data_IF_567235937320
#
_entry.id   IF_567235937320
#
_cell.length_a   1.000
_cell.length_b   1.000
_cell.length_c   1.000
_cell.angle_alpha   90.00
_cell.angle_beta   90.00
_cell.angle_gamma   90.00
#
_symmetry.space_group_name_H-M   'P 1'
#
loop_
_entity.id
_entity.type
_entity.pdbx_description
1 polymer ?
#
# COMPACT_ATOMS: atom_id res chain seq x y z
N UNK A 1 20.29 -35.21 17.70
CA UNK A 1 19.19 -34.32 17.27
C UNK A 1 18.20 -35.43 17.26
N UNK A 2 17.46 -34.60 17.63
CA UNK A 2 15.70 -35.42 18.02
C UNK A 2 15.28 -34.69 15.90
N UNK A 3 15.12 -36.12 15.42
CA UNK A 3 14.48 -35.60 14.44
C UNK A 3 12.86 -35.08 14.67
N UNK A 4 12.95 -34.28 13.47
CA UNK A 4 12.06 -32.77 13.11
C UNK A 4 10.53 -33.80 13.16
N UNK A 5 9.42 -33.82 14.06
CA UNK A 5 8.54 -34.35 14.13
C UNK A 5 7.37 -33.49 13.48
N UNK A 6 7.77 -33.88 12.09
CA UNK A 6 6.79 -33.03 10.98
C UNK A 6 5.53 -33.40 10.61
N UNK A 7 4.51 -32.78 11.33
CA UNK A 7 3.21 -32.92 11.11
C UNK A 7 2.66 -33.27 10.00
N UNK A 8 3.30 -32.97 8.62
CA UNK A 8 3.06 -33.21 6.94
C UNK A 8 4.20 -33.67 6.36
N UNK A 9 4.24 -34.76 5.79
CA UNK A 9 5.01 -35.33 4.82
C UNK A 9 5.39 -34.27 3.94
N UNK A 10 6.90 -33.96 3.24
CA UNK A 10 7.78 -33.41 2.22
C UNK A 10 6.46 -32.53 0.82
N UNK A 11 5.80 -34.24 0.53
CA UNK A 11 4.74 -34.60 -0.55
C UNK A 11 3.57 -33.90 -0.31
N UNK A 12 3.17 -33.38 1.17
CA UNK A 12 1.57 -32.84 1.61
C UNK A 12 2.28 -31.29 1.44
N UNK A 13 3.12 -30.96 1.69
CA UNK A 13 3.44 -29.52 1.79
C UNK A 13 3.99 -28.77 0.59
N UNK A 14 4.07 -29.73 -0.45
CA UNK A 14 4.49 -28.81 -1.68
C UNK A 14 3.00 -28.35 -2.32
N UNK A 15 3.52 -26.56 -2.53
CA UNK A 15 2.51 -26.57 -3.55
C UNK A 15 2.12 -27.55 -4.82
N UNK A 16 0.82 -27.44 -5.46
CA UNK A 16 0.38 -28.43 -6.64
C UNK A 16 -0.14 -27.55 -7.79
N UNK A 17 0.51 -27.83 -8.92
CA UNK A 17 -0.47 -27.44 -9.43
C UNK A 17 -1.67 -27.12 -9.77
N UNK A 18 -2.17 -26.36 -10.62
CA UNK A 18 -3.53 -26.01 -10.70
C UNK A 18 -4.22 -27.46 -11.44
N UNK A 19 -5.30 -27.91 -10.82
CA UNK A 19 -6.32 -29.23 -10.96
C UNK A 19 -6.88 -29.04 -12.74
N UNK A 20 -7.50 -29.59 -13.06
CA UNK A 20 -8.22 -29.68 -14.20
C UNK A 20 -9.73 -28.71 -14.41
N UNK A 21 -10.11 -28.93 -12.89
CA UNK A 21 -11.54 -28.21 -12.73
C UNK A 21 -11.01 -26.79 -12.01
N UNK A 22 -10.17 -26.73 -11.06
CA UNK A 22 -9.57 -25.09 -11.59
C UNK A 22 -9.07 -24.21 -12.49
N UNK A 23 -8.66 -25.02 -13.60
CA UNK A 23 -8.25 -24.37 -14.86
C UNK A 23 -9.69 -23.72 -15.61
N UNK A 24 -10.42 -25.36 -15.76
CA UNK A 24 -11.78 -24.91 -16.43
C UNK A 24 -12.35 -22.97 -15.28
N UNK A 25 -12.59 -23.26 -14.28
CA UNK A 25 -13.27 -22.29 -13.36
C UNK A 25 -12.71 -20.97 -13.81
N UNK A 26 -11.05 -21.31 -14.16
CA UNK A 26 -10.71 -19.73 -14.44
C UNK A 26 -10.73 -19.40 -16.01
N UNK A 27 -10.72 -20.26 -16.82
CA UNK A 27 -11.54 -20.54 -18.14
C UNK A 27 -12.67 -19.25 -18.16
N UNK A 28 -13.57 -20.43 -17.70
CA UNK A 28 -15.27 -19.62 -17.64
C UNK A 28 -15.22 -18.35 -16.67
N UNK A 29 -14.22 -17.82 -16.17
CA UNK A 29 -14.15 -16.75 -15.20
C UNK A 29 -13.50 -15.66 -16.37
N UNK A 30 -12.89 -16.07 -16.73
CA UNK A 30 -12.27 -14.80 -18.12
C UNK A 30 -13.39 -14.52 -19.22
N UNK A 31 -14.25 -15.54 -19.78
CA UNK A 31 -15.33 -15.22 -20.43
C UNK A 31 -16.50 -14.00 -19.65
N UNK A 32 -16.23 -13.83 -18.72
CA UNK A 32 -16.92 -13.20 -17.71
C UNK A 32 -17.18 -11.57 -18.11
N UNK A 33 -15.99 -11.57 -18.41
CA UNK A 33 -15.26 -9.34 -18.13
C UNK A 33 -14.24 -9.19 -19.51
N UNK A 34 -14.55 -7.93 -19.76
CA UNK A 34 -13.66 -7.34 -20.88
C UNK A 34 -12.61 -7.24 -21.04
N UNK A 35 -11.64 -8.19 -20.54
CA UNK A 35 -10.22 -8.30 -20.33
C UNK A 35 -9.30 -7.39 -21.58
N UNK A 36 -9.68 -7.15 -22.68
CA UNK A 36 -9.38 -6.63 -23.83
C UNK A 36 -9.52 -4.81 -23.97
N UNK A 37 -10.57 -4.90 -22.67
CA UNK A 37 -10.81 -3.34 -22.40
C UNK A 37 -9.21 -3.04 -21.83
N UNK A 38 -8.59 -1.83 -22.71
CA UNK A 38 -7.44 -1.22 -22.06
C UNK A 38 -7.65 0.05 -20.97
N UNK A 39 -8.50 0.37 -20.87
CA UNK A 39 -8.97 1.83 -19.86
C UNK A 39 -8.49 1.52 -18.35
N UNK A 40 -8.06 1.06 -17.72
CA UNK A 40 -7.91 0.77 -16.54
C UNK A 40 -6.51 1.14 -16.57
N UNK A 41 -5.89 0.47 -17.68
CA UNK A 41 -4.20 0.06 -17.35
C UNK A 41 -3.70 1.97 -18.70
N UNK A 42 -4.59 2.39 -18.95
CA UNK A 42 -4.64 3.80 -19.37
C UNK A 42 -4.43 4.68 -18.45
N UNK A 43 -5.96 4.54 -17.72
CA UNK A 43 -6.16 5.57 -16.26
C UNK A 43 -4.85 5.17 -15.25
N UNK A 44 -4.19 3.66 -15.05
CA UNK A 44 -3.00 3.42 -14.37
C UNK A 44 -1.84 4.20 -14.52
N UNK A 45 -2.03 4.44 -15.77
CA UNK A 45 -0.25 5.38 -16.31
C UNK A 45 -0.86 6.32 -16.96
N UNK A 46 -1.86 7.21 -16.79
CA UNK A 46 -2.25 8.43 -17.00
C UNK A 46 -1.13 9.42 -16.22
N UNK A 47 -0.62 10.16 -16.66
CA UNK A 47 -0.17 11.45 -15.70
C UNK A 47 1.59 11.02 -15.07
N UNK A 48 1.93 9.90 -15.27
CA UNK A 48 3.51 9.24 -15.18
C UNK A 48 4.41 10.48 -15.19
N UNK A 49 5.04 10.40 -13.84
CA UNK A 49 6.08 11.51 -13.71
C UNK A 49 7.04 10.66 -13.73
N UNK A 50 7.72 9.13 -12.67
CA UNK A 50 8.57 8.84 -12.49
C UNK A 50 8.33 7.87 -11.44
N UNK A 51 9.27 6.50 -10.63
CA UNK A 51 8.78 6.27 -9.94
C UNK A 51 10.94 5.44 -9.08
N UNK A 52 10.96 4.45 -8.56
CA UNK A 52 11.97 4.08 -7.97
C UNK A 52 12.30 2.65 -8.94
N UNK A 53 13.56 2.72 -9.14
CA UNK A 53 14.11 1.26 -9.89
C UNK A 53 15.63 1.00 -9.42
N UNK A 54 14.92 -0.31 -8.63
CA UNK A 54 14.18 -1.27 -8.31
C UNK A 54 13.29 -0.40 -7.35
N UNK A 55 12.20 -0.41 -7.30
CA UNK A 55 11.19 -0.03 -6.41
C UNK A 55 11.30 -1.40 -5.03
N UNK A 56 12.30 -1.03 -4.07
CA UNK A 56 12.45 -1.59 -2.62
C UNK A 56 13.01 -0.37 -1.45
N UNK A 57 12.39 -0.58 -1.01
CA UNK A 57 12.46 0.24 0.18
C UNK A 57 12.94 -0.25 1.39
N UNK A 58 14.35 0.66 1.97
CA UNK A 58 14.90 0.00 3.66
C UNK A 58 14.08 -0.26 4.34
N UNK A 59 14.28 -0.99 5.48
CA UNK A 59 13.19 -0.24 7.41
C UNK A 59 14.64 0.04 7.66
N UNK A 60 14.30 1.54 8.70
CA UNK A 60 15.26 2.11 9.67
C UNK A 60 15.90 1.18 10.22
N UNK A 61 15.62 -0.07 10.60
CA UNK A 61 16.53 -0.72 11.61
C UNK A 61 17.46 -1.41 10.99
N UNK A 62 17.05 -1.30 9.65
CA UNK A 62 18.37 -2.54 9.09
C UNK A 62 17.97 -4.24 9.00
N UNK A 63 18.28 -4.92 7.94
CA UNK A 63 17.95 -6.28 7.71
C UNK A 63 16.93 -6.55 7.27
N UNK A 64 16.19 -5.79 7.16
CA UNK A 64 15.08 -6.07 6.49
C UNK A 64 14.54 -4.89 5.52
N UNK A 65 13.45 -5.11 4.25
CA UNK A 65 12.94 -3.66 4.00
C UNK A 65 11.48 -4.17 4.27
N UNK A 66 11.07 -2.62 4.09
CA UNK A 66 10.01 -2.17 4.31
C UNK A 66 8.77 -2.39 3.47
N UNK A 67 9.33 -2.23 2.50
CA UNK A 67 8.13 -2.27 1.38
C UNK A 67 9.80 -3.05 0.32
N UNK A 68 8.57 -3.81 -0.68
CA UNK A 68 9.74 -3.99 -2.19
C UNK A 68 8.48 -4.72 -2.62
N UNK A 69 8.80 -4.39 -4.29
CA UNK A 69 7.89 -4.86 -5.79
C UNK A 69 8.79 -5.30 -6.80
N UNK A 70 10.11 -5.30 -6.42
CA UNK A 70 11.02 -5.82 -7.54
C UNK A 70 10.85 -7.35 -7.50
N UNK A 71 10.35 -8.45 -6.24
CA UNK A 71 10.06 -8.92 -6.03
C UNK A 71 8.66 -9.75 -7.45
N UNK A 72 7.87 -8.39 -7.84
CA UNK A 72 6.51 -9.10 -8.35
C UNK A 72 6.77 -8.64 -10.08
N UNK A 73 7.68 -8.81 -10.49
CA UNK A 73 8.02 -8.50 -11.86
C UNK A 73 7.69 -9.84 -12.64
N UNK A 74 7.30 -11.03 -11.89
CA UNK A 74 6.62 -12.17 -12.47
C UNK A 74 4.91 -11.94 -13.05
N UNK A 75 4.41 -10.63 -12.75
CA UNK A 75 3.02 -10.26 -12.89
C UNK A 75 3.55 -9.55 -14.41
N UNK A 76 4.27 -9.26 -15.02
CA UNK A 76 4.86 -8.87 -16.42
C UNK A 76 4.59 -10.22 -17.36
N UNK A 77 3.43 -10.67 -17.57
CA UNK A 77 3.18 -12.09 -18.18
C UNK A 77 1.65 -12.37 -17.72
N UNK A 78 1.00 -13.07 -18.55
CA UNK A 78 -0.41 -13.59 -19.24
C UNK A 78 -0.30 -14.67 -17.08
N UNK A 79 -2.07 -14.58 -17.02
CA UNK A 79 -2.16 -15.05 -16.10
C UNK A 79 -1.70 -16.32 -15.75
N UNK A 80 -1.71 -16.88 -14.96
CA UNK A 80 -1.38 -18.46 -14.80
C UNK A 80 -2.46 -19.34 -14.47
N UNK A 81 -2.72 -20.42 -14.44
CA UNK A 81 -4.05 -21.57 -14.08
C UNK A 81 -3.81 -21.55 -12.85
N UNK A 82 -2.69 -21.47 -11.91
CA UNK A 82 -3.38 -21.14 -10.47
C UNK A 82 -3.40 -19.54 -10.35
N UNK A 83 -3.45 -18.43 -11.07
CA UNK A 83 -4.63 -17.29 -10.70
C UNK A 83 -5.96 -17.26 -11.26
N UNK A 84 -7.16 -17.13 -10.50
CA UNK A 84 -7.94 -16.03 -11.02
C UNK A 84 -7.41 -15.35 -11.94
N UNK A 85 -7.65 -14.84 -13.25
CA UNK A 85 -7.14 -13.62 -14.51
C UNK A 85 -7.48 -12.45 -14.04
N UNK A 86 -9.12 -12.35 -13.31
CA UNK A 86 -9.36 -10.75 -13.03
C UNK A 86 -8.40 -10.58 -11.91
N UNK A 87 -8.27 -11.44 -10.92
CA UNK A 87 -7.34 -10.56 -9.86
C UNK A 87 -6.03 -10.63 -10.25
N UNK A 88 -5.07 -11.37 -11.42
CA UNK A 88 -4.15 -11.41 -11.67
C UNK A 88 -4.13 -9.54 -12.64
N UNK A 89 -4.96 -9.21 -13.32
CA UNK A 89 -5.29 -8.10 -13.80
C UNK A 89 -5.08 -7.11 -12.76
N UNK A 90 -5.80 -7.19 -11.60
CA UNK A 90 -6.14 -6.18 -10.48
C UNK A 90 -4.72 -6.41 -9.48
N UNK A 91 -3.83 -7.29 -10.35
CA UNK A 91 -2.81 -7.12 -9.33
C UNK A 91 -1.35 -6.58 -10.39
N UNK A 92 -1.68 -6.78 -11.57
CA UNK A 92 -1.04 -5.92 -12.63
C UNK A 92 -0.64 -4.30 -12.77
N UNK A 93 -2.12 -3.96 -12.29
CA UNK A 93 -2.92 -2.64 -12.51
C UNK A 93 -1.91 -2.42 -10.99
N UNK A 94 -2.50 -2.77 -9.90
CA UNK A 94 -1.23 -2.20 -8.38
C UNK A 94 0.17 -2.43 -8.53
N UNK A 95 0.69 -3.64 -8.88
CA UNK A 95 2.55 -3.64 -8.99
C UNK A 95 2.94 -3.42 -9.79
N UNK A 96 2.79 -3.08 -10.98
CA UNK A 96 3.80 -2.57 -12.15
C UNK A 96 3.35 -1.49 -12.35
N UNK A 97 1.96 -0.71 -12.17
CA UNK A 97 1.85 1.09 -12.08
C UNK A 97 1.87 1.85 -10.96
N UNK A 98 3.17 1.49 -10.68
CA UNK A 98 4.11 1.88 -9.09
C UNK A 98 4.48 3.29 -9.69
N UNK A 99 4.61 4.78 -8.75
CA UNK A 99 5.09 5.89 -9.09
C UNK A 99 4.62 7.22 -8.34
N UNK A 100 5.22 8.24 -8.90
CA UNK A 100 4.53 9.35 -9.06
C UNK A 100 4.17 10.05 -10.17
N UNK A 101 2.58 9.93 -10.23
CA UNK A 101 1.76 10.72 -10.90
C UNK A 101 1.16 12.23 -10.92
N UNK A 102 1.20 12.62 -12.05
CA UNK A 102 -0.10 14.17 -11.79
C UNK A 102 -1.31 13.47 -12.20
N UNK A 103 -2.52 14.29 -11.08
CA UNK A 103 -3.21 13.54 -11.45
C UNK A 103 -4.33 14.61 -12.36
N UNK A 104 -4.19 16.19 -11.55
CA UNK A 104 -4.45 17.51 -12.45
C UNK A 104 -3.78 18.58 -12.09
N UNK A 105 -3.08 19.44 -12.38
CA UNK A 105 -2.29 20.69 -12.04
C UNK A 105 -2.60 21.35 -10.70
N UNK A 106 -1.32 21.08 -10.21
CA UNK A 106 -1.41 21.25 -8.20
C UNK A 106 -1.38 19.96 -7.39
N UNK A 107 -2.49 18.58 -8.00
CA UNK A 107 -2.20 17.76 -7.44
C UNK A 107 -1.87 15.99 -7.92
N UNK A 108 -1.24 15.81 -6.99
CA UNK A 108 0.01 14.78 -7.33
C UNK A 108 -0.16 13.56 -6.94
N UNK A 109 -0.30 12.06 -7.09
CA UNK A 109 -0.27 11.13 -6.50
C UNK A 109 1.08 10.58 -5.99
N UNK A 110 1.28 9.65 -5.13
CA UNK A 110 2.34 8.59 -4.87
C UNK A 110 1.98 7.25 -4.83
N UNK A 111 1.71 6.49 -5.38
CA UNK A 111 0.99 5.14 -5.42
C UNK A 111 1.76 4.10 -5.95
N UNK A 112 1.47 2.70 -4.73
CA UNK A 112 1.73 1.29 -4.58
C UNK A 112 2.87 1.46 -4.45
N UNK A 113 3.41 2.73 -3.17
CA UNK A 113 4.79 2.72 -2.49
C UNK A 113 4.02 1.79 -1.38
N UNK A 114 3.00 1.72 -0.87
CA UNK A 114 2.16 0.85 -0.12
C UNK A 114 1.34 0.32 -0.45
N UNK A 115 0.33 0.10 0.59
CA UNK A 115 -1.42 -0.53 0.24
C UNK A 115 -2.32 0.87 -0.30
N UNK A 116 -1.87 1.73 0.67
CA UNK A 116 -2.57 3.31 0.12
C UNK A 116 -1.73 3.82 -1.01
N UNK A 117 -2.46 5.16 -1.83
CA UNK A 117 -1.60 6.21 -1.89
C UNK A 117 -1.21 7.34 -1.18
N UNK A 118 -0.40 8.05 -1.37
CA UNK A 118 -0.32 9.77 -0.84
C UNK A 118 -0.44 10.80 -2.26
N UNK A 119 -1.43 11.05 -1.34
CA UNK A 119 -1.77 13.00 -2.42
C UNK A 119 -0.70 13.69 -1.75
N UNK A 120 -0.60 14.64 -2.50
CA UNK A 120 0.29 15.67 -2.38
C UNK A 120 -0.49 16.86 -2.96
N UNK A 121 -0.69 17.69 -2.60
CA UNK A 121 -1.82 19.08 -3.24
C UNK A 121 -0.53 20.38 -2.84
N UNK A 122 -0.22 21.09 -3.96
CA UNK A 122 0.77 22.28 -3.95
C UNK A 122 -0.18 23.26 -3.14
N UNK A 123 -0.01 23.78 -2.23
CA UNK A 123 -0.53 25.12 -1.84
C UNK A 123 0.33 25.80 -1.91
N UNK A 124 -0.02 27.16 -1.34
CA UNK A 124 1.05 28.79 -1.48
C UNK A 124 2.26 28.65 -0.42
N UNK A 125 2.26 27.91 0.52
CA UNK A 125 3.18 28.20 1.50
C UNK A 125 4.16 26.70 1.66
N UNK A 126 3.58 25.75 0.83
CA UNK A 126 4.24 24.10 1.21
C UNK A 126 2.84 23.08 0.45
N UNK A 127 3.57 21.98 0.79
CA UNK A 127 2.86 20.69 0.41
C UNK A 127 1.74 20.20 1.68
N UNK A 128 0.36 20.09 1.20
CA UNK A 128 -0.50 19.92 2.20
C UNK A 128 -0.31 18.18 1.79
N UNK A 129 -0.01 17.15 2.66
CA UNK A 129 -0.07 15.91 2.06
C UNK A 129 -2.05 15.27 2.68
N UNK A 130 -2.17 14.50 1.66
CA UNK A 130 -3.22 13.16 2.67
C UNK A 130 -2.73 12.09 2.51
N UNK A 131 -3.07 11.36 3.72
CA UNK A 131 -3.12 10.27 3.82
C UNK A 131 -1.60 9.72 3.83
N UNK A 132 -0.74 9.56 4.55
CA UNK A 132 0.86 9.21 4.41
C UNK A 132 1.08 8.17 5.00
N UNK A 133 0.58 7.05 4.34
CA UNK A 133 1.12 5.56 4.13
C UNK A 133 1.00 4.94 5.54
N UNK A 134 1.19 3.20 5.36
CA UNK A 134 1.13 2.62 6.66
C UNK A 134 2.69 2.93 7.33
N UNK A 135 3.71 3.13 6.74
CA UNK A 135 4.88 3.18 7.16
C UNK A 135 5.96 4.71 7.08
N UNK A 136 6.68 4.93 7.89
CA UNK A 136 7.51 6.39 8.53
C UNK A 136 8.63 5.84 6.76
N UNK A 137 8.78 4.86 6.83
CA UNK A 137 10.04 4.56 5.81
C UNK A 137 9.65 5.32 3.88
N UNK A 138 8.39 4.49 4.01
CA UNK A 138 7.32 4.64 2.41
C UNK A 138 6.76 5.81 2.35
N UNK A 139 6.77 6.68 3.43
CA UNK A 139 5.75 7.87 3.30
C UNK A 139 6.94 9.14 2.86
N UNK A 140 8.83 8.99 4.15
CA UNK A 140 9.52 9.70 3.65
C UNK A 140 9.69 9.10 1.85
N UNK A 141 10.05 8.00 1.27
CA UNK A 141 10.26 7.69 -0.10
C UNK A 141 9.88 8.30 -0.59
N UNK A 142 8.42 8.40 -0.74
CA UNK A 142 7.33 9.10 -1.64
C UNK A 142 7.25 10.34 -1.53
N UNK A 143 7.52 11.16 -0.26
CA UNK A 143 7.97 12.62 -0.10
C UNK A 143 9.01 12.68 -1.24
N UNK A 144 10.29 12.38 -0.58
CA UNK A 144 11.51 12.65 -1.20
C UNK A 144 11.60 12.66 -2.61
N UNK A 145 10.60 11.12 -3.86
CA UNK A 145 10.74 11.38 -5.03
C UNK A 145 9.86 12.61 -5.49
N UNK A 146 8.73 13.09 -4.76
CA UNK A 146 8.10 14.30 -5.67
C UNK A 146 8.88 15.12 -4.89
N UNK A 147 9.34 15.64 -4.15
CA UNK A 147 10.26 16.14 -4.01
C UNK A 147 11.50 16.86 -5.20
N UNK A 148 12.02 15.85 -5.27
CA UNK A 148 13.10 15.28 -6.42
C UNK A 148 12.09 16.10 -8.39
N UNK A 149 11.14 15.84 -8.40
CA UNK A 149 10.78 15.95 -9.38
C UNK A 149 10.13 17.23 -9.52
N UNK A 150 9.25 17.81 -8.19
CA UNK A 150 8.32 18.79 -8.36
C UNK A 150 8.71 19.93 -7.70
N UNK A 151 10.18 20.14 -7.14
CA UNK A 151 10.79 20.71 -6.30
C UNK A 151 10.39 20.74 -4.93
N UNK A 152 11.33 20.91 -3.79
CA UNK A 152 10.98 21.01 -2.30
C UNK A 152 10.19 21.94 -2.12
N UNK A 153 9.68 21.55 -1.25
CA UNK A 153 8.90 22.45 -0.07
C UNK A 153 8.46 21.82 0.97
N UNK A 154 8.80 22.69 2.33
CA UNK A 154 8.31 22.52 3.72
C UNK A 154 6.25 21.75 3.97
N UNK A 155 6.19 20.87 4.39
CA UNK A 155 4.67 20.29 4.34
C UNK A 155 3.89 21.43 5.56
N UNK A 156 3.03 21.86 5.05
CA UNK A 156 2.05 23.32 5.05
C UNK A 156 0.69 22.68 6.07
N UNK A 157 0.32 21.18 5.65
CA UNK A 157 -0.62 20.78 6.46
C UNK A 157 -0.47 19.16 6.33
N UNK A 158 -1.70 18.57 6.95
CA UNK A 158 -1.68 17.40 6.69
C UNK A 158 -3.35 17.02 6.77
N UNK A 159 -3.97 16.20 5.82
CA UNK A 159 -5.08 15.72 6.34
C UNK A 159 -5.24 13.90 6.36
N UNK A 160 -6.00 13.62 7.45
CA UNK A 160 -5.96 11.75 7.55
C UNK A 160 -7.89 11.95 7.25
N UNK A 161 -8.23 11.05 6.40
CA UNK A 161 -9.40 10.98 5.84
C UNK A 161 -10.18 9.66 6.34
N UNK A 162 -9.15 9.43 7.04
CA UNK A 162 -10.16 8.34 8.03
C UNK A 162 -9.37 7.73 8.92
N UNK A 163 -9.65 6.28 9.51
CA UNK A 163 -9.09 5.90 11.09
C UNK A 163 -8.34 4.56 10.27
N UNK A 164 -7.89 3.89 9.28
CA UNK A 164 -7.15 2.94 9.21
C UNK A 164 -5.49 2.91 8.98
N UNK A 165 -5.13 1.99 9.10
CA UNK A 165 -3.09 2.88 9.67
C UNK A 165 -2.64 2.64 8.49
N UNK A 166 -3.18 2.26 7.34
CA UNK A 166 -2.76 2.98 5.72
C UNK A 166 -3.04 4.07 5.67
N UNK A 167 -3.62 5.23 6.30
CA UNK A 167 -3.86 6.31 6.29
C UNK A 167 -3.67 7.52 7.04
N UNK A 168 -1.95 7.04 8.19
CA UNK A 168 -2.13 8.01 8.94
C UNK A 168 -0.27 7.54 9.51
N UNK A 169 -0.30 6.36 8.98
CA UNK A 169 0.69 5.81 10.55
C UNK A 169 2.13 6.03 9.95
N UNK A 170 2.66 6.10 8.68
CA UNK A 170 3.51 7.18 8.21
C UNK A 170 4.34 8.36 8.46
N UNK A 171 3.07 9.08 9.66
CA UNK A 171 3.24 10.11 9.31
C UNK A 171 4.65 11.01 10.12
N UNK A 172 5.48 10.27 10.70
CA UNK A 172 6.62 10.84 11.51
C UNK A 172 7.67 10.69 9.56
N UNK A 173 7.67 9.88 8.45
CA UNK A 173 8.23 9.93 7.32
C UNK A 173 7.93 11.51 7.11
N UNK A 174 6.73 12.56 6.97
CA UNK A 174 6.88 13.88 6.23
C UNK A 174 6.87 14.98 7.36
N UNK A 175 6.49 14.72 8.63
CA UNK A 175 6.10 15.90 9.29
C UNK A 175 6.74 15.78 10.74
N UNK A 176 7.66 16.38 11.72
CA UNK A 176 8.04 16.58 12.96
C UNK A 176 7.25 16.44 13.68
N UNK A 177 7.05 15.90 14.64
CA UNK A 177 5.77 15.76 15.28
C UNK A 177 5.61 16.79 16.70
N UNK A 178 6.23 17.91 16.51
CA UNK A 178 6.54 18.85 17.46
C UNK A 178 6.08 20.30 16.58
N UNK A 179 6.34 20.09 15.74
CA UNK A 179 5.53 21.18 14.45
C UNK A 179 3.92 20.59 14.59
N UNK A 180 3.33 19.44 14.19
CA UNK A 180 1.96 19.58 15.12
C UNK A 180 1.37 19.83 16.50
N UNK A 181 2.26 19.80 17.29
CA UNK A 181 1.90 19.77 18.50
C UNK A 181 1.62 20.77 18.74
N UNK A 182 2.92 21.70 18.41
CA UNK A 182 2.86 23.43 18.58
C UNK A 182 1.68 24.32 17.51
N UNK A 183 0.98 23.37 16.75
CA UNK A 183 0.01 24.16 15.65
C UNK A 183 0.72 24.80 14.25
N UNK A 184 1.47 24.51 14.66
CA UNK A 184 2.45 24.53 13.09
C UNK A 184 2.26 23.94 11.83
N UNK A 185 1.98 23.01 11.88
CA UNK A 185 1.18 22.01 11.03
C UNK A 185 0.02 22.03 11.29
N UNK A 186 -1.31 22.10 10.41
CA UNK A 186 -2.34 21.82 10.64
C UNK A 186 -2.67 20.15 10.34
N UNK A 187 -2.70 19.33 11.65
CA UNK A 187 -3.40 17.95 11.22
C UNK A 187 -5.07 17.75 11.45
N UNK A 188 -5.48 17.26 10.27
CA UNK A 188 -6.87 17.52 10.07
C UNK A 188 -7.26 16.30 10.18
N UNK A 189 -8.56 15.98 10.50
CA UNK A 189 -9.28 14.51 10.82
C UNK A 189 -10.78 14.53 10.97
N UNK A 190 -11.77 13.47 10.89
CA UNK A 190 -12.52 13.59 11.19
C UNK A 190 -12.84 13.61 12.22
N UNK A 191 -13.80 14.45 12.94
CA UNK A 191 -14.66 14.31 14.22
C UNK A 191 -14.35 12.55 14.69
N UNK A 192 -14.14 11.85 15.83
CA UNK A 192 -14.04 10.45 16.34
C UNK A 192 -12.67 9.52 15.63
N UNK A 193 -11.89 10.46 14.57
CA UNK A 193 -10.61 9.76 14.37
C UNK A 193 -9.81 9.30 15.54
N UNK A 194 -9.70 9.71 16.73
CA UNK A 194 -8.72 9.34 17.73
C UNK A 194 -9.68 8.38 18.52
N UNK A 195 -11.11 7.81 18.57
CA UNK A 195 -11.55 7.12 18.95
C UNK A 195 -11.33 5.84 18.68
N UNK A 196 -11.60 6.14 17.46
CA UNK A 196 -11.93 4.74 16.00
C UNK A 196 -10.50 4.29 15.86
N UNK A 197 -9.79 4.94 15.43
CA UNK A 197 -8.33 4.53 15.40
C UNK A 197 -7.55 3.56 16.53
N UNK A 198 -7.57 3.84 18.03
CA UNK A 198 -7.08 3.38 18.93
C UNK A 198 -8.62 1.90 19.64
N UNK A 199 -9.45 2.35 18.65
CA UNK A 199 -10.84 1.49 19.62
C UNK A 199 -10.64 0.13 18.75
N UNK A 200 -10.75 0.29 17.65
CA UNK A 200 -10.81 -0.53 16.71
C UNK A 200 -9.52 -1.97 16.73
N UNK A 201 -8.04 -1.37 17.42
CA UNK A 201 -6.94 -2.00 17.46
C UNK A 201 -6.81 -2.61 18.20
N UNK A 202 -7.20 -2.22 19.64
CA UNK A 202 -6.60 -2.04 21.35
C UNK A 202 -7.11 -3.61 21.47
N UNK A 203 -8.70 -4.02 22.07
CA UNK A 203 -9.01 -5.06 22.29
C UNK A 203 -9.15 -6.08 21.68
N UNK A 204 -9.41 -6.40 20.20
CA UNK A 204 -9.15 -7.37 19.49
C UNK A 204 -7.89 -7.45 18.76
N UNK A 205 -6.98 -6.54 19.04
CA UNK A 205 -5.73 -6.61 18.26
C UNK A 205 -5.24 -7.75 18.11
N UNK A 206 -4.67 -8.31 18.99
CA UNK A 206 -3.94 -9.72 18.88
C UNK A 206 -4.36 -10.92 17.91
N UNK A 207 -5.97 -10.74 18.07
CA UNK A 207 -6.70 -12.00 17.03
C UNK A 207 -6.49 -11.27 15.78
N UNK A 208 -6.78 -10.00 15.54
CA UNK A 208 -7.21 -9.37 14.06
C UNK A 208 -5.80 -9.25 13.42
N UNK A 209 -4.54 -8.99 14.63
CA UNK A 209 -3.12 -8.42 14.04
C UNK A 209 -2.90 -9.78 13.53
N UNK A 210 -3.24 -11.19 13.88
CA UNK A 210 -2.91 -12.89 13.31
C UNK A 210 -4.02 -13.21 12.54
N UNK A 211 -4.90 -12.54 12.21
CA UNK A 211 -5.78 -13.04 11.20
C UNK A 211 -5.68 -12.35 9.82
N UNK A 212 -5.02 -10.79 10.24
CA UNK A 212 -4.79 -10.46 8.93
C UNK A 212 -2.89 -10.41 8.32
N UNK A 213 -2.27 -11.60 9.35
CA UNK A 213 -1.50 -11.79 8.06
C UNK A 213 -1.37 -13.15 7.03
N UNK A 214 -3.24 -13.58 7.33
CA UNK A 214 -3.55 -14.44 6.47
C UNK A 214 -3.90 -13.45 5.34
N UNK A 215 -4.83 -12.93 5.57
CA UNK A 215 -5.72 -11.71 4.45
C UNK A 215 -4.65 -11.03 3.80
N UNK A 216 -3.76 -10.61 4.17
CA UNK A 216 -2.48 -9.81 3.86
C UNK A 216 -1.37 -10.52 3.16
N UNK A 217 -1.43 -12.15 3.50
CA UNK A 217 -0.56 -13.08 2.84
C UNK A 217 0.92 -12.66 3.41
N UNK A 218 1.33 -11.95 4.31
CA UNK A 218 2.74 -11.29 4.24
C UNK A 218 3.65 -12.12 4.39
N UNK A 219 3.23 -13.89 4.55
CA UNK A 219 4.28 -15.06 4.81
C UNK A 219 4.42 -15.57 3.82
N UNK A 220 3.46 -15.38 3.09
CA UNK A 220 3.76 -15.87 1.54
C UNK A 220 4.82 -15.20 0.51
N UNK A 221 5.45 -16.07 0.01
CA UNK A 221 6.50 -15.56 -1.15
C UNK A 221 5.74 -14.78 -2.23
N UNK A 222 6.16 -13.79 -2.74
CA UNK A 222 5.52 -13.24 -4.15
C UNK A 222 5.76 -14.70 -4.90
N UNK A 223 5.10 -15.11 -5.89
CA UNK A 223 4.24 -15.90 -6.89
C UNK A 223 3.56 -15.89 -7.36
N UNK A 224 3.49 -16.77 -8.94
CA UNK A 224 2.27 -17.41 -9.20
C UNK A 224 1.40 -18.24 -8.25
N UNK A 225 2.41 -19.34 -7.16
CA UNK A 225 1.79 -20.19 -6.41
C UNK A 225 1.68 -19.52 -4.98
N UNK A 226 1.62 -18.11 -4.62
CA UNK A 226 2.10 -17.76 -3.54
C UNK A 226 1.12 -16.20 -3.26
N UNK A 227 2.15 -15.19 -2.62
CA UNK A 227 1.88 -13.88 -2.84
C UNK A 227 1.53 -13.70 -4.43
N UNK A 228 0.27 -12.33 -4.20
CA UNK A 228 0.29 -11.65 -5.73
C UNK A 228 -0.44 -10.70 -5.95
N UNK A 229 -1.32 -10.42 -4.78
CA UNK A 229 -1.91 -9.16 -4.79
C UNK A 229 -2.40 -8.85 -3.29
N UNK A 230 -2.73 -8.08 -2.36
CA UNK A 230 -3.74 -7.57 -1.75
C UNK A 230 -5.73 -7.40 -2.35
N UNK A 231 -5.05 -7.52 -3.53
CA UNK A 231 -6.44 -6.38 -4.58
C UNK A 231 -6.80 -5.40 -4.49
N UNK A 232 -6.97 -4.82 -2.88
CA UNK A 232 -6.95 -3.05 -3.05
C UNK A 232 -5.73 -2.08 -3.25
N UNK A 233 -4.52 -2.98 -2.74
CA UNK A 233 -3.31 -2.49 -3.43
C UNK A 233 -2.40 -3.55 -3.75
N UNK A 234 -1.01 -2.97 -3.94
CA UNK A 234 -0.14 -4.63 -4.48
C UNK A 234 0.37 -4.99 -3.07
N UNK A 235 0.67 -4.51 -2.08
CA UNK A 235 0.97 -4.71 -0.77
C UNK A 235 1.40 -4.15 0.55
N UNK A 236 1.21 -4.54 1.76
CA UNK A 236 1.13 -3.76 3.10
C UNK A 236 2.75 -3.45 3.24
N UNK A 237 3.00 -2.16 3.45
CA UNK A 237 4.22 -1.96 4.37
C UNK A 237 4.72 -2.44 5.55
N UNK A 238 5.74 -2.53 5.77
CA UNK A 238 6.22 -3.27 7.70
C UNK A 238 7.04 -2.61 7.53
N UNK A 239 7.36 -1.41 7.69
CA UNK A 239 7.94 -0.43 8.43
C UNK A 239 8.07 0.14 9.76
N UNK A 240 8.19 1.30 10.01
CA UNK A 240 7.96 2.37 11.38
C UNK A 240 6.62 2.94 11.09
N UNK A 241 5.55 2.40 12.17
CA UNK A 241 4.47 2.85 12.39
C UNK A 241 4.31 3.88 13.46
N UNK A 242 2.99 5.14 13.08
CA UNK A 242 3.82 6.16 14.56
C UNK A 242 1.97 7.05 14.30
N UNK A 243 1.58 7.76 15.26
CA UNK A 243 0.35 8.11 15.74
C UNK A 243 0.65 9.37 16.12
N UNK A 244 -0.52 10.33 15.96
CA UNK A 244 -0.68 12.00 15.93
C UNK A 244 -1.95 12.61 16.46
N UNK A 245 -2.09 13.33 17.54
CA UNK A 245 -3.46 13.40 17.52
C UNK A 245 -3.76 14.62 16.69
N UNK A 246 -4.59 14.84 15.95
CA UNK A 246 -5.13 15.81 14.92
C UNK A 246 -5.38 16.96 16.21
N UNK A 247 -4.90 18.06 15.52
CA UNK A 247 -5.22 19.39 15.93
C UNK A 247 -6.21 20.52 15.52
N UNK A 248 -6.93 19.93 14.31
CA UNK A 248 -8.16 20.35 13.67
C UNK A 248 -8.97 19.16 13.35
N UNK A 249 -10.21 19.43 14.00
CA UNK A 249 -11.44 17.94 13.59
C UNK A 249 -12.53 18.95 12.70
N UNK A 250 -12.62 18.02 11.31
CA UNK A 250 -14.05 18.34 10.87
C UNK A 250 -15.11 17.64 11.62
N UNK A 251 -16.36 18.38 11.74
CA UNK A 251 -17.25 18.13 12.59
C UNK A 251 -18.84 18.13 11.79
N UNK A 252 -19.00 19.06 11.28
CA UNK A 252 -19.58 19.88 10.15
C UNK A 252 -19.20 19.50 8.41
N UNK A 253 -20.22 18.95 7.79
CA UNK A 253 -20.41 19.53 6.46
C UNK A 253 -21.18 20.48 5.49
N UNK A 254 -20.53 21.86 5.22
CA UNK A 254 -21.66 22.42 4.44
C UNK A 254 -22.67 22.44 3.51
#
# INVERSE_FOLDING_TARGET
>A
MPEEISPLSDSARRVRPATEVARWENAAFAEKLPFSDPTDFENAWRGFIASLEPLTIAHSRGGATAYDLSAMGFLDSDAPDTVNPSLWLQAQLNALHHGLFEVMPGIWQVRSFDIANMTLIRGDTGWIIIDPLTATEVSRAALDLANRYLGARPVSGIIITHSHVDHYAGILGVVDADDVRSGKVPLIAPAGFVQEALSENILAGNVMGRRATYTYGNLLSPSAQGFVSTGLGAALALGGTSFLVPNDLIRETC
#
